data_IF_033269242286
#
_entry.id   IF_033269242286
#
_cell.length_a   1.000
_cell.length_b   1.000
_cell.length_c   1.000
_cell.angle_alpha   90.00
_cell.angle_beta   90.00
_cell.angle_gamma   90.00
#
_symmetry.space_group_name_H-M   'P 1'
#
loop_
_entity.id
_entity.type
_entity.pdbx_description
1 polymer ?
#
# COMPACT_ATOMS: atom_id res chain seq x y z
N UNK A 1 13.62 7.17 14.79
CA UNK A 1 13.04 6.37 14.06
C UNK A 1 12.08 5.74 14.71
N UNK A 2 10.09 5.56 13.83
CA UNK A 2 9.47 5.48 14.79
C UNK A 2 9.18 4.04 13.99
N UNK A 3 9.44 2.83 15.32
CA UNK A 3 9.12 1.61 14.52
C UNK A 3 7.36 0.84 14.32
N UNK A 4 7.36 0.49 13.02
CA UNK A 4 6.46 0.11 12.48
C UNK A 4 6.18 -2.05 12.69
N UNK A 5 4.97 -1.72 13.59
CA UNK A 5 4.67 -3.35 14.08
C UNK A 5 4.53 -3.89 13.03
N UNK A 6 4.89 -5.12 12.98
CA UNK A 6 4.75 -5.82 11.41
C UNK A 6 3.14 -7.07 12.09
N UNK A 7 3.40 -7.85 11.07
CA UNK A 7 2.01 -8.95 11.46
C UNK A 7 2.63 -10.06 12.16
N UNK A 8 1.67 -11.31 12.50
CA UNK A 8 2.32 -12.70 12.82
C UNK A 8 1.89 -12.75 11.51
N UNK A 9 3.54 -14.05 11.06
CA UNK A 9 3.44 -14.39 9.87
C UNK A 9 4.46 -14.98 9.63
N UNK A 10 4.75 -15.96 8.61
CA UNK A 10 6.23 -16.68 7.89
C UNK A 10 6.48 -16.24 6.92
N UNK A 11 7.80 -16.04 6.25
CA UNK A 11 8.28 -15.07 5.25
C UNK A 11 7.92 -15.93 3.91
N UNK A 12 7.77 -15.64 2.64
CA UNK A 12 8.15 -16.31 1.54
C UNK A 12 8.84 -16.87 0.93
N UNK A 13 9.41 -17.50 0.10
CA UNK A 13 10.20 -18.04 -0.33
C UNK A 13 11.29 -17.05 -1.29
N UNK A 14 12.61 -17.22 -0.34
CA UNK A 14 13.49 -16.16 -1.09
C UNK A 14 14.58 -16.33 -1.64
N UNK A 15 15.00 -15.56 -3.28
CA UNK A 15 15.78 -15.92 -3.94
C UNK A 15 17.46 -16.93 -3.13
N UNK A 16 17.90 -17.25 -2.02
CA UNK A 16 18.56 -17.70 -1.46
C UNK A 16 18.26 -19.01 -1.09
N UNK A 17 16.87 -18.74 -0.63
CA UNK A 17 16.63 -20.50 0.24
C UNK A 17 15.26 -19.73 1.02
N UNK A 18 15.27 -20.36 2.55
CA UNK A 18 13.85 -20.01 2.80
C UNK A 18 14.36 -19.55 4.36
N UNK A 19 12.96 -19.09 4.97
CA UNK A 19 12.98 -18.84 6.26
C UNK A 19 12.32 -19.40 6.82
N UNK A 20 12.30 -20.40 8.01
CA UNK A 20 11.54 -21.38 8.60
C UNK A 20 11.48 -20.72 10.37
N UNK A 21 10.51 -20.99 10.78
CA UNK A 21 9.55 -20.51 12.18
C UNK A 21 9.86 -22.26 12.70
N UNK A 22 10.71 -22.14 13.80
CA UNK A 22 11.11 -23.51 14.01
C UNK A 22 10.11 -23.28 15.76
N UNK A 23 10.71 -22.14 16.38
CA UNK A 23 9.80 -21.99 17.78
C UNK A 23 9.17 -20.54 17.54
N UNK A 24 8.81 -20.53 18.57
CA UNK A 24 8.05 -18.70 18.51
C UNK A 24 9.27 -17.56 18.23
N UNK A 25 10.46 -17.96 18.36
CA UNK A 25 12.03 -16.90 19.43
C UNK A 25 12.94 -17.36 17.80
N UNK A 26 12.55 -18.18 17.47
CA UNK A 26 13.63 -19.07 17.11
C UNK A 26 13.45 -19.38 15.05
N UNK A 27 14.01 -18.38 14.40
CA UNK A 27 13.91 -18.66 12.93
C UNK A 27 15.05 -19.13 12.46
N UNK A 28 15.09 -19.98 11.29
CA UNK A 28 16.27 -20.73 11.00
C UNK A 28 16.52 -20.14 9.52
N UNK A 29 17.16 -19.46 8.83
CA UNK A 29 17.34 -19.10 7.45
C UNK A 29 18.37 -20.34 6.75
N UNK A 30 17.42 -21.25 5.80
CA UNK A 30 18.36 -22.33 5.06
C UNK A 30 18.70 -21.91 3.52
N UNK A 31 19.97 -21.67 3.61
CA UNK A 31 20.43 -21.07 2.35
C UNK A 31 20.86 -22.33 1.46
N UNK A 32 19.80 -22.10 0.22
CA UNK A 32 20.11 -23.25 -0.56
C UNK A 32 20.80 -22.92 -1.98
N UNK A 33 20.67 -21.13 -2.05
CA UNK A 33 21.90 -20.33 -2.96
C UNK A 33 22.34 -19.20 -2.17
N UNK A 34 23.70 -19.56 -2.21
CA UNK A 34 24.38 -18.49 -1.83
C UNK A 34 24.43 -17.36 -2.85
N UNK A 35 24.74 -15.85 -1.97
CA UNK A 35 24.38 -14.77 -3.00
C UNK A 35 26.32 -14.41 -3.85
N UNK A 36 26.13 -13.79 -4.20
CA UNK A 36 27.41 -13.14 -4.75
C UNK A 36 28.33 -12.39 -4.19
N UNK A 37 27.99 -11.70 -3.28
CA UNK A 37 28.01 -10.72 -2.09
C UNK A 37 28.71 -10.93 -0.92
N UNK A 38 27.95 -12.64 -1.04
CA UNK A 38 27.55 -12.98 0.42
C UNK A 38 27.11 -12.32 1.85
N UNK A 39 26.09 -11.79 0.92
CA UNK A 39 25.13 -10.82 1.93
C UNK A 39 23.31 -11.55 1.56
N UNK A 40 22.76 -12.61 2.59
CA UNK A 40 21.70 -12.93 3.31
C UNK A 40 21.07 -11.67 3.74
N UNK A 41 20.10 -11.38 2.55
CA UNK A 41 19.31 -10.00 3.14
C UNK A 41 17.73 -10.85 3.14
N UNK A 42 17.05 -11.22 4.06
CA UNK A 42 15.59 -11.34 4.91
C UNK A 42 14.67 -9.98 5.08
N UNK A 43 14.18 -9.56 3.96
CA UNK A 43 13.15 -8.52 4.20
C UNK A 43 11.89 -8.70 5.02
N UNK A 44 11.92 -7.43 5.48
CA UNK A 44 10.71 -7.07 6.61
C UNK A 44 10.78 -7.91 7.90
N UNK A 45 11.75 -8.29 8.45
CA UNK A 45 11.88 -8.63 9.99
C UNK A 45 11.73 -7.70 10.84
N UNK A 46 10.17 -7.34 11.07
CA UNK A 46 10.08 -6.32 12.63
C UNK A 46 10.61 -6.55 13.62
N UNK A 47 11.10 -7.87 14.01
CA UNK A 47 11.03 -8.54 15.13
C UNK A 47 12.33 -8.21 15.45
N UNK A 48 13.06 -7.85 16.14
CA UNK A 48 14.88 -7.53 16.66
C UNK A 48 15.20 -9.14 16.67
N UNK A 49 16.57 -9.29 16.06
CA UNK A 49 17.16 -10.32 16.61
C UNK A 49 17.92 -10.07 17.96
N UNK A 50 18.48 -10.95 18.74
CA UNK A 50 19.28 -11.12 19.72
C UNK A 50 20.69 -11.79 19.62
N UNK A 51 20.20 -12.83 18.13
CA UNK A 51 21.90 -13.62 18.42
C UNK A 51 21.49 -14.01 16.85
N UNK A 52 22.19 -14.11 16.11
CA UNK A 52 22.47 -14.66 14.81
C UNK A 52 24.04 -15.63 14.61
N UNK A 53 23.66 -16.93 14.41
CA UNK A 53 24.74 -17.99 14.38
C UNK A 53 24.74 -18.48 13.45
N UNK A 54 25.56 -19.50 13.25
CA UNK A 54 25.02 -20.77 12.11
C UNK A 54 25.16 -21.69 13.21
N UNK A 55 23.98 -22.64 12.43
CA UNK A 55 23.82 -23.68 13.27
C UNK A 55 24.46 -24.84 14.11
N UNK A 56 25.25 -25.16 13.16
CA UNK A 56 26.25 -26.12 13.21
C UNK A 56 27.11 -25.83 14.60
N UNK A 57 27.85 -24.89 14.35
CA UNK A 57 29.49 -24.47 14.79
C UNK A 57 28.64 -22.83 16.08
N UNK A 58 27.87 -22.93 16.15
CA UNK A 58 27.72 -21.94 16.86
C UNK A 58 28.26 -20.62 16.90
N UNK A 59 28.74 -20.45 15.39
CA UNK A 59 29.72 -19.25 15.53
C UNK A 59 28.60 -17.87 14.96
N UNK A 60 29.19 -16.73 15.58
CA UNK A 60 28.64 -15.69 15.67
C UNK A 60 28.88 -15.42 14.57
N UNK A 61 27.83 -14.97 13.59
CA UNK A 61 27.58 -14.34 12.59
C UNK A 61 27.28 -12.76 12.30
N UNK A 62 28.16 -12.21 11.36
CA UNK A 62 27.90 -10.22 11.33
C UNK A 62 26.50 -10.13 10.59
N UNK A 63 25.89 -9.35 11.29
CA UNK A 63 24.81 -8.84 10.93
C UNK A 63 23.95 -7.25 11.03
N UNK A 64 23.22 -6.87 10.37
CA UNK A 64 22.47 -5.89 10.64
C UNK A 64 21.59 -5.59 10.14
N UNK A 65 20.82 -4.54 10.69
CA UNK A 65 19.37 -3.93 10.45
C UNK A 65 19.95 -3.26 8.72
N UNK A 66 18.77 -3.28 7.58
CA UNK A 66 18.95 -2.59 6.64
C UNK A 66 17.47 -1.63 6.23
N UNK A 67 16.51 -0.65 7.17
CA UNK A 67 15.42 -0.26 7.72
C UNK A 67 14.96 -1.63 7.87
N UNK A 68 13.32 -2.11 7.70
CA UNK A 68 13.11 -3.23 8.21
C UNK A 68 13.52 -4.70 7.27
N UNK A 69 14.71 -4.76 7.18
CA UNK A 69 15.71 -6.06 6.40
C UNK A 69 16.74 -6.15 7.24
N UNK A 70 16.76 -7.72 7.79
CA UNK A 70 17.97 -8.28 8.38
C UNK A 70 19.16 -8.49 6.99
N UNK A 71 20.13 -8.41 7.54
CA UNK A 71 21.09 -8.72 6.42
C UNK A 71 22.01 -9.54 7.37
N UNK A 72 22.38 -10.28 6.84
CA UNK A 72 23.34 -11.61 7.32
C UNK A 72 24.28 -11.60 6.35
N UNK A 73 26.11 -11.39 6.91
CA UNK A 73 27.20 -11.85 5.61
C UNK A 73 27.20 -13.21 6.43
N UNK A 74 27.69 -13.94 5.67
CA UNK A 74 27.87 -15.36 5.20
C UNK A 74 29.24 -15.62 5.74
N UNK A 75 29.94 -16.64 6.09
CA UNK A 75 31.71 -17.03 6.22
C UNK A 75 32.11 -17.76 4.54
N UNK A 76 32.98 -17.29 4.43
CA UNK A 76 33.76 -17.73 2.78
C UNK A 76 33.47 -19.11 2.69
N UNK A 77 33.07 -20.13 3.54
CA UNK A 77 33.09 -21.93 3.29
C UNK A 77 32.71 -22.17 2.19
N UNK A 78 32.52 -22.81 1.45
CA UNK A 78 32.03 -23.46 0.49
C UNK A 78 30.63 -24.15 0.81
N UNK A 79 30.45 -24.47 2.00
CA UNK A 79 29.19 -24.96 2.11
C UNK A 79 28.00 -24.29 2.03
N UNK A 80 26.53 -24.84 2.35
CA UNK A 80 25.42 -23.97 2.35
C UNK A 80 24.86 -23.81 4.06
N UNK A 81 25.17 -22.93 4.57
CA UNK A 81 25.15 -22.62 6.00
C UNK A 81 23.42 -22.98 6.01
N UNK A 82 23.02 -23.22 7.23
CA UNK A 82 21.48 -22.98 8.12
C UNK A 82 21.92 -21.82 9.08
N UNK A 83 21.51 -20.60 9.23
CA UNK A 83 21.55 -19.66 10.11
C UNK A 83 20.26 -19.35 10.70
N UNK A 84 20.68 -19.70 12.25
CA UNK A 84 19.78 -18.91 13.52
C UNK A 84 19.46 -18.10 13.81
N UNK A 85 19.15 -17.40 14.17
CA UNK A 85 18.24 -15.96 14.10
C UNK A 85 17.28 -16.48 14.97
N UNK A 86 17.70 -16.12 16.67
CA UNK A 86 17.23 -15.85 17.72
C UNK A 86 16.68 -14.35 17.48
N UNK A 87 15.04 -14.55 18.13
CA UNK A 87 14.20 -13.63 18.27
C UNK A 87 14.19 -12.47 19.26
N UNK A 88 14.14 -11.20 19.84
CA UNK A 88 13.67 -10.29 20.84
C UNK A 88 12.00 -10.52 21.14
N UNK A 89 11.47 -12.04 21.11
CA UNK A 89 10.12 -12.45 21.41
C UNK A 89 9.48 -12.66 19.67
N UNK A 90 8.08 -12.49 20.09
CA UNK A 90 7.56 -13.50 18.66
C UNK A 90 7.59 -13.03 17.15
N UNK A 91 7.87 -13.90 16.25
CA UNK A 91 7.95 -13.03 14.90
C UNK A 91 6.72 -12.43 14.33
N UNK A 92 7.41 -10.66 13.53
CA UNK A 92 6.80 -10.36 13.23
C UNK A 92 7.49 -9.75 11.69
N UNK A 93 6.33 -9.48 10.73
CA UNK A 93 6.86 -9.14 9.63
C UNK A 93 6.45 -7.78 9.07
N UNK A 94 7.23 -7.33 7.85
CA UNK A 94 6.32 -6.30 7.60
C UNK A 94 6.36 -6.42 5.95
N UNK A 95 5.27 -6.94 5.55
CA UNK A 95 5.33 -7.21 3.91
C UNK A 95 5.58 -6.44 3.30
N UNK A 96 6.25 -7.02 1.73
CA UNK A 96 7.06 -6.06 1.19
C UNK A 96 6.14 -5.22 0.15
N UNK A 97 4.62 -5.50 -0.15
CA UNK A 97 3.44 -4.88 -0.43
C UNK A 97 3.18 -3.33 0.39
N UNK A 98 3.56 -3.47 1.70
CA UNK A 98 3.31 -2.63 2.92
C UNK A 98 3.84 -0.58 2.20
N UNK A 99 2.50 -0.26 2.07
CA UNK A 99 2.20 0.85 1.81
C UNK A 99 1.95 1.24 3.02
N UNK A 100 2.84 2.79 2.85
CA UNK A 100 2.59 3.98 4.09
C UNK A 100 1.51 5.16 2.86
N UNK A 101 0.90 5.65 4.16
CA UNK A 101 0.22 6.89 3.45
C UNK A 101 1.14 7.87 2.91
N UNK A 102 0.85 8.85 1.99
CA UNK A 102 1.55 9.99 1.80
C UNK A 102 1.36 11.08 2.53
N UNK A 103 1.89 12.29 2.29
CA UNK A 103 1.75 13.10 3.14
C UNK A 103 0.11 13.64 3.70
N UNK A 104 -0.34 13.42 2.43
CA UNK A 104 -1.66 14.15 2.76
C UNK A 104 -2.43 13.17 3.72
N UNK A 105 -1.92 11.71 4.16
CA UNK A 105 -2.75 10.78 4.17
C UNK A 105 -3.85 10.13 3.43
N UNK A 106 -3.33 9.87 2.36
CA UNK A 106 -3.80 8.71 1.43
C UNK A 106 -2.80 7.39 1.11
N UNK A 107 -3.79 6.65 0.54
CA UNK A 107 -3.25 5.40 -0.05
C UNK A 107 -3.79 4.97 -1.20
N UNK A 108 -2.35 5.34 -1.92
CA UNK A 108 -3.21 4.78 -3.54
C UNK A 108 -2.72 4.05 -4.27
N UNK A 109 -3.32 2.83 -4.51
CA UNK A 109 -2.92 1.42 -4.86
C UNK A 109 -3.04 0.84 -5.94
N UNK A 110 -2.00 0.04 -6.57
CA UNK A 110 -2.27 -0.73 -7.89
C UNK A 110 -2.18 -2.11 -7.49
N UNK A 111 -3.75 -3.01 -6.68
CA UNK A 111 -3.16 -4.35 -6.37
C UNK A 111 -2.94 -5.24 -7.62
N UNK A 112 -1.74 -6.27 -6.92
CA UNK A 112 -0.55 -6.91 -7.80
C UNK A 112 -1.76 -8.50 -7.54
N UNK A 113 -2.23 -8.42 -5.96
CA UNK A 113 -2.98 -9.30 -5.87
C UNK A 113 -3.89 -9.12 -4.66
N UNK A 114 -4.45 -10.60 -4.04
CA UNK A 114 -5.59 -10.08 -3.22
C UNK A 114 -5.52 -9.81 -1.94
N UNK A 115 -4.45 -8.90 -1.59
CA UNK A 115 -3.77 -8.72 -0.16
C UNK A 115 -3.38 -7.26 -0.97
N UNK A 116 -3.35 -6.35 -0.09
CA UNK A 116 -2.27 -5.37 0.07
C UNK A 116 -2.35 -4.95 1.84
N UNK A 117 -1.24 -4.33 1.94
CA UNK A 117 -0.64 -3.81 3.57
C UNK A 117 -0.32 -2.37 3.57
N UNK A 118 -1.31 -2.22 4.62
CA UNK A 118 -1.58 -0.29 5.47
C UNK A 118 -0.66 -0.08 6.17
N UNK A 119 -0.08 0.89 6.49
CA UNK A 119 0.53 1.84 7.39
C UNK A 119 0.16 2.87 7.64
N UNK A 120 -0.06 3.43 8.87
CA UNK A 120 -0.62 4.44 9.22
C UNK A 120 0.48 5.26 9.78
N UNK A 121 0.46 6.70 9.78
CA UNK A 121 2.00 7.04 10.74
C UNK A 121 1.60 7.54 12.10
N UNK A 122 -0.31 8.21 11.99
CA UNK A 122 -0.92 8.34 12.90
C UNK A 122 -2.48 7.66 13.36
N UNK A 123 -2.56 7.40 14.34
CA UNK A 123 -4.45 6.44 14.66
C UNK A 123 -5.40 7.55 13.90
N UNK A 124 -6.02 7.24 12.91
CA UNK A 124 -7.26 7.66 12.57
C UNK A 124 -8.21 6.56 12.06
N UNK A 125 -9.70 7.05 11.42
CA UNK A 125 -10.68 6.44 10.89
C UNK A 125 -10.37 6.85 9.53
N UNK A 126 -10.34 5.69 8.51
CA UNK A 126 -10.36 5.80 7.35
C UNK A 126 -11.14 4.92 6.52
N UNK A 127 -11.82 5.52 5.36
CA UNK A 127 -12.96 4.94 4.25
C UNK A 127 -11.65 4.37 2.83
N UNK A 128 -12.70 2.98 2.20
CA UNK A 128 -11.57 2.97 1.32
C UNK A 128 -12.63 2.65 0.06
N UNK A 129 -12.03 2.96 -0.75
CA UNK A 129 -12.98 3.27 -2.58
C UNK A 129 -12.06 2.11 -3.37
N UNK A 130 -12.86 1.41 -3.78
CA UNK A 130 -13.07 0.30 -4.81
C UNK A 130 -12.62 0.44 -6.41
N UNK A 131 -12.01 1.06 -6.93
CA UNK A 131 -12.22 1.51 -8.35
C UNK A 131 -11.73 -0.03 -9.54
N UNK A 132 -12.92 -0.28 -10.32
CA UNK A 132 -13.08 -1.92 -11.11
C UNK A 132 -14.04 -2.09 -10.88
N UNK A 133 -14.45 -3.12 -11.69
CA UNK A 133 -15.37 -4.26 -12.11
C UNK A 133 -15.94 -4.93 -10.58
N UNK A 134 -16.86 -5.46 -10.79
CA UNK A 134 -17.88 -6.47 -9.83
C UNK A 134 -19.17 -6.63 -10.13
N UNK A 135 -19.43 -7.61 -10.24
CA UNK A 135 -20.69 -8.02 -10.44
C UNK A 135 -21.86 -6.96 -9.57
N UNK A 136 -22.81 -6.40 -9.71
CA UNK A 136 -23.62 -5.42 -8.86
C UNK A 136 -24.43 -6.40 -7.66
N UNK A 137 -24.63 -7.44 -8.38
CA UNK A 137 -25.75 -7.83 -7.20
C UNK A 137 -24.92 -9.05 -6.21
N UNK A 138 -23.62 -9.79 -6.32
CA UNK A 138 -22.68 -10.14 -5.88
C UNK A 138 -22.30 -9.70 -4.44
N UNK A 139 -21.89 -10.56 -3.44
CA UNK A 139 -21.82 -10.00 -2.26
C UNK A 139 -20.50 -9.93 -1.84
N UNK A 140 -19.73 -9.24 -1.80
CA UNK A 140 -18.40 -9.10 -0.98
C UNK A 140 -18.43 -8.71 0.60
N UNK A 141 -17.02 -9.04 1.19
CA UNK A 141 -17.00 -8.54 2.40
C UNK A 141 -15.01 -7.81 2.47
N UNK A 142 -15.32 -6.46 2.51
CA UNK A 142 -14.44 -5.88 2.79
C UNK A 142 -13.69 -6.24 4.51
N UNK A 143 -12.46 -6.40 4.45
CA UNK A 143 -11.53 -6.56 5.51
C UNK A 143 -10.26 -5.44 5.37
N UNK A 144 -10.56 -4.69 7.16
CA UNK A 144 -9.79 -3.66 6.94
C UNK A 144 -9.42 -3.46 8.57
N UNK A 145 -8.36 -3.76 9.36
CA UNK A 145 -7.93 -3.44 10.92
C UNK A 145 -8.96 -4.32 11.74
N UNK A 146 -9.00 -5.88 11.34
CA UNK A 146 -10.05 -6.31 11.76
C UNK A 146 -11.32 -6.37 11.86
N UNK A 147 -12.18 -5.00 11.37
CA UNK A 147 -13.55 -4.92 11.08
C UNK A 147 -13.86 -5.60 9.70
N UNK A 148 -14.66 -6.15 9.49
CA UNK A 148 -15.77 -6.54 8.24
C UNK A 148 -16.71 -5.51 7.87
N UNK A 149 -17.13 -5.63 6.57
CA UNK A 149 -18.14 -4.65 5.91
C UNK A 149 -19.03 -6.06 4.83
N UNK A 150 -19.75 -6.25 5.17
CA UNK A 150 -20.66 -6.65 3.55
C UNK A 150 -21.32 -5.65 3.03
N UNK A 151 -20.52 -5.66 1.61
CA UNK A 151 -20.94 -4.77 0.64
C UNK A 151 -21.88 -5.47 -0.72
N UNK A 152 -22.11 -5.05 -1.59
CA UNK A 152 -22.99 -5.37 -3.10
C UNK A 152 -21.66 -4.91 -4.13
N UNK A 153 -21.86 -5.93 -4.95
CA UNK A 153 -21.00 -5.47 -5.85
C UNK A 153 -20.80 -3.91 -7.08
N UNK A 154 -22.13 -3.24 -6.25
CA UNK A 154 -22.28 -2.47 -7.02
C UNK A 154 -22.27 -1.03 -5.78
N UNK A 155 -22.44 -1.64 -4.51
CA UNK A 155 -21.41 -0.57 -3.21
C UNK A 155 -20.34 -0.65 -3.28
N UNK A 156 -19.91 -1.70 -3.79
CA UNK A 156 -18.04 -1.91 -3.69
C UNK A 156 -17.59 -0.56 -4.46
N UNK A 157 -17.96 -0.79 -5.77
CA UNK A 157 -17.69 -0.13 -7.28
C UNK A 157 -17.96 1.74 -6.92
N UNK A 158 -19.01 2.06 -6.25
CA UNK A 158 -19.70 2.93 -6.32
C UNK A 158 -19.72 4.43 -5.27
N UNK A 159 -18.96 3.31 -3.76
CA UNK A 159 -19.45 3.76 -2.71
C UNK A 159 -17.91 3.94 -2.06
N UNK A 160 -17.48 4.85 -1.04
CA UNK A 160 -16.40 4.80 -0.06
C UNK A 160 -17.24 4.16 0.98
N UNK A 161 -15.81 2.82 1.90
CA UNK A 161 -16.28 1.49 2.88
C UNK A 161 -16.01 1.83 3.58
N UNK A 162 -16.52 2.18 4.85
CA UNK A 162 -16.07 2.41 6.39
C UNK A 162 -16.61 3.07 7.49
N UNK A 163 -16.49 3.38 8.66
CA UNK A 163 -14.90 3.51 8.80
C UNK A 163 -14.11 2.77 9.61
N UNK A 164 -12.84 2.60 9.00
CA UNK A 164 -12.09 1.27 9.62
C UNK A 164 -11.16 2.42 10.57
N UNK A 165 -11.18 1.73 11.73
CA UNK A 165 -9.81 2.32 12.60
C UNK A 165 -8.67 1.85 12.80
N UNK A 166 -7.76 2.76 11.76
CA UNK A 166 -6.69 2.76 11.52
C UNK A 166 -5.50 2.83 12.46
N UNK A 167 -5.04 1.71 12.97
CA UNK A 167 -3.82 2.11 14.26
C UNK A 167 -2.81 3.05 13.83
N UNK A 168 -1.91 3.72 14.88
CA UNK A 168 -1.03 4.43 14.33
C UNK A 168 0.92 2.74 13.79
N UNK A 169 1.51 3.08 12.97
CA UNK A 169 2.58 2.89 12.84
C UNK A 169 2.48 1.07 12.60
N UNK A 170 1.32 0.73 12.51
CA UNK A 170 0.88 -1.08 12.57
C UNK A 170 0.64 -1.17 11.44
N UNK A 171 0.88 -2.46 10.88
CA UNK A 171 0.47 -3.36 9.67
C UNK A 171 -0.54 -3.44 9.86
N UNK A 172 -1.59 -3.21 8.72
CA UNK A 172 -2.83 -3.96 8.53
C UNK A 172 -3.31 -4.14 7.79
N UNK A 173 -3.44 -5.46 7.26
CA UNK A 173 -3.98 -5.90 5.86
C UNK A 173 -5.02 -5.85 5.63
N UNK A 174 -5.43 -5.21 3.94
CA UNK A 174 -6.61 -5.13 3.40
C UNK A 174 -6.79 -6.19 2.29
N UNK A 175 -8.14 -6.65 2.83
CA UNK A 175 -8.78 -7.94 1.44
C UNK A 175 -8.58 -7.20 0.13
N UNK A 176 -8.20 -7.59 -0.93
CA UNK A 176 -9.19 -6.98 -2.24
C UNK A 176 -9.80 -7.43 -3.11
N UNK A 177 -11.12 -7.30 -3.10
CA UNK A 177 -11.91 -8.20 -4.57
C UNK A 177 -11.04 -8.45 -5.51
N UNK A 178 -11.66 -9.76 -6.48
CA UNK A 178 -11.08 -9.77 -7.88
C UNK A 178 -11.96 -8.78 -8.48
N UNK A 179 -11.05 -8.21 -9.43
CA UNK A 179 -11.82 -7.03 -10.39
C UNK A 179 -11.58 -5.83 -10.39
N UNK A 180 -10.93 -5.73 -9.03
CA UNK A 180 -10.61 -4.10 -8.69
C UNK A 180 -9.34 -4.09 -9.08
N UNK A 181 -8.83 -3.07 -9.23
CA UNK A 181 -7.47 -2.22 -10.74
C UNK A 181 -6.71 -1.33 -9.66
N UNK A 182 -7.55 -0.69 -8.92
CA UNK A 182 -6.97 0.18 -7.78
C UNK A 182 -8.11 0.63 -6.70
N UNK A 183 -7.06 0.83 -5.43
CA UNK A 183 -8.03 1.04 -4.14
C UNK A 183 -7.31 2.45 -3.61
N UNK A 184 -8.27 3.46 -3.29
CA UNK A 184 -8.10 4.67 -2.82
C UNK A 184 -8.58 4.78 -1.48
N UNK A 185 -7.28 5.17 -0.36
CA UNK A 185 -7.59 4.72 1.33
C UNK A 185 -8.00 6.14 1.27
N UNK A 186 -8.09 7.11 2.05
CA UNK A 186 -7.94 8.04 2.90
C UNK A 186 -8.70 8.54 4.54
N UNK A 187 -8.01 9.14 5.01
CA UNK A 187 -8.87 9.74 6.27
C UNK A 187 -10.58 10.23 6.47
N UNK A 188 -11.24 9.34 7.18
CA UNK A 188 -12.57 9.83 6.96
C UNK A 188 -12.60 11.65 7.32
N UNK A 189 -13.44 12.24 6.34
CA UNK A 189 -13.88 13.87 5.96
C UNK A 189 -12.73 14.57 5.09
N UNK A 190 -11.92 13.36 4.28
CA UNK A 190 -11.19 14.39 3.37
C UNK A 190 -12.36 14.07 1.79
N UNK A 191 -12.20 15.25 1.18
CA UNK A 191 -12.18 15.48 -0.25
C UNK A 191 -10.75 14.83 -0.89
N UNK A 192 -10.98 13.47 -2.19
CA UNK A 192 -9.90 13.00 -2.59
C UNK A 192 -9.77 13.54 -3.75
N UNK A 193 -9.13 14.18 -4.51
CA UNK A 193 -9.08 14.08 -6.00
C UNK A 193 -8.53 13.07 -6.53
N UNK A 194 -8.42 12.33 -7.72
CA UNK A 194 -7.55 10.94 -8.55
C UNK A 194 -7.86 11.01 -10.01
N UNK A 195 -6.82 10.65 -10.54
CA UNK A 195 -7.06 10.46 -12.36
C UNK A 195 -6.34 9.06 -12.39
N UNK A 196 -7.95 8.98 -13.40
CA UNK A 196 -8.22 7.41 -13.83
C UNK A 196 -7.56 6.98 -15.05
N UNK A 197 -6.68 6.91 -15.75
CA UNK A 197 -6.84 6.81 -17.28
C UNK A 197 -7.49 5.77 -18.28
N UNK A 198 -8.21 6.29 -19.30
CA UNK A 198 -8.97 5.64 -20.09
C UNK A 198 -7.75 5.60 -21.31
N UNK A 199 -8.70 4.72 -22.15
CA UNK A 199 -7.91 4.57 -23.72
C UNK A 199 -7.39 5.59 -24.63
N UNK A 200 -7.97 7.37 -24.45
CA UNK A 200 -7.86 8.14 -25.68
C UNK A 200 -7.77 9.40 -24.24
N UNK A 201 -8.08 9.06 -23.62
CA UNK A 201 -8.68 10.21 -22.54
C UNK A 201 -8.18 9.91 -21.13
N UNK A 202 -8.58 11.15 -19.87
CA UNK A 202 -8.25 10.36 -18.68
C UNK A 202 -9.28 11.18 -17.87
N UNK A 203 -10.20 10.47 -16.79
CA UNK A 203 -10.86 10.80 -16.23
C UNK A 203 -10.46 11.38 -14.50
N UNK A 204 -10.82 12.64 -14.50
CA UNK A 204 -10.72 13.48 -12.83
C UNK A 204 -11.73 12.63 -12.38
N UNK A 205 -11.53 12.39 -10.91
CA UNK A 205 -12.46 11.72 -10.00
C UNK A 205 -12.15 12.37 -8.99
N UNK A 206 -13.22 12.88 -8.31
CA UNK A 206 -13.47 13.42 -7.07
C UNK A 206 -14.21 12.56 -6.00
N UNK A 207 -13.81 11.83 -4.70
CA UNK A 207 -14.70 11.36 -4.29
C UNK A 207 -14.85 12.20 -2.76
N UNK A 208 -15.85 11.60 -2.05
CA UNK A 208 -15.83 12.59 -0.74
C UNK A 208 -15.60 11.59 0.23
N UNK A 209 -14.96 11.40 1.19
CA UNK A 209 -14.32 10.47 2.03
C UNK A 209 -15.97 10.67 3.46
N UNK A 210 -15.91 12.09 3.07
CA UNK A 210 -17.00 12.34 4.40
C UNK A 210 -18.07 11.94 4.52
N UNK A 211 -18.98 12.88 5.53
CA UNK A 211 -20.52 12.00 6.00
C UNK A 211 -20.90 13.07 4.80
N UNK A 212 -20.40 14.29 5.36
CA UNK A 212 -21.39 15.79 5.26
C UNK A 212 -21.10 15.77 3.56
N UNK A 213 -22.39 16.32 2.79
CA UNK A 213 -21.91 17.13 1.35
C UNK A 213 -20.81 17.82 1.36
N UNK A 214 -19.83 17.88 0.05
CA UNK A 214 -19.07 18.58 -0.14
C UNK A 214 -19.63 19.48 -1.48
N UNK A 215 -18.74 20.68 -2.02
CA UNK A 215 -18.27 21.45 -2.98
C UNK A 215 -17.03 21.80 -3.08
N UNK A 216 -16.74 21.99 -3.91
CA UNK A 216 -15.62 22.48 -4.47
C UNK A 216 -15.24 22.75 -6.17
N UNK A 217 -14.01 23.30 -6.51
CA UNK A 217 -13.03 23.64 -7.17
C UNK A 217 -12.14 22.01 -7.78
N UNK A 218 -11.71 21.98 -9.04
CA UNK A 218 -11.03 21.20 -9.49
C UNK A 218 -10.36 21.32 -10.85
N UNK A 219 -8.97 21.40 -10.50
CA UNK A 219 -8.03 21.77 -11.99
C UNK A 219 -7.20 20.72 -12.08
N UNK A 220 -7.10 20.97 -13.74
CA UNK A 220 -6.10 19.86 -13.78
C UNK A 220 -4.90 20.62 -14.23
N UNK A 221 -4.34 21.22 -13.99
CA UNK A 221 -2.51 22.27 -14.00
C UNK A 221 -1.86 21.07 -15.61
N UNK A 222 -1.30 21.49 -16.71
CA UNK A 222 -0.83 20.94 -17.65
C UNK A 222 0.53 21.66 -17.94
N UNK A 223 1.57 20.90 -18.30
CA UNK A 223 2.65 21.81 -18.69
C UNK A 223 2.03 22.45 -19.70
N UNK A 224 3.48 23.99 -20.03
CA UNK A 224 2.76 24.72 -21.30
C UNK A 224 2.74 24.20 -22.94
N UNK A 225 3.68 22.69 -23.26
CA UNK A 225 3.54 22.55 -24.35
C UNK A 225 2.82 21.30 -24.31
N UNK A 226 1.35 21.52 -22.94
CA UNK A 226 0.09 20.61 -22.84
C UNK A 226 -0.52 21.06 -23.78
N UNK A 227 -2.26 20.32 -23.90
CA UNK A 227 -3.13 20.77 -24.03
C UNK A 227 -4.46 19.43 -23.72
N UNK A 228 -5.48 20.46 -22.81
CA UNK A 228 -6.64 19.04 -22.71
C UNK A 228 -8.06 20.21 -23.08
N UNK A 229 -9.16 19.07 -23.51
CA UNK A 229 -10.15 19.71 -23.45
C UNK A 229 -10.76 20.62 -22.98
N UNK A 230 -10.93 20.33 -21.13
CA UNK A 230 -11.37 21.19 -20.72
C UNK A 230 -10.39 20.66 -19.16
N UNK A 231 -9.83 21.41 -18.41
CA UNK A 231 -8.77 21.61 -17.32
C UNK A 231 -9.51 21.96 -16.26
N UNK A 232 -10.81 22.77 -15.73
CA UNK A 232 -11.64 23.19 -14.18
C UNK A 232 -12.66 22.84 -14.65
N UNK A 233 -13.16 22.04 -13.58
CA UNK A 233 -14.56 22.10 -12.96
C UNK A 233 -15.38 22.33 -11.50
N UNK A 234 -16.39 22.01 -11.59
CA UNK A 234 -16.53 22.59 -10.32
C UNK A 234 -17.84 21.49 -10.26
N UNK A 235 -17.94 21.38 -8.77
CA UNK A 235 -19.01 20.10 -8.02
C UNK A 235 -19.30 20.82 -6.97
N UNK A 236 -21.12 20.93 -7.01
CA UNK A 236 -21.67 20.83 -6.00
C UNK A 236 -22.58 19.91 -4.89
N UNK A 237 -22.94 20.01 -3.95
CA UNK A 237 -23.96 19.00 -3.15
C UNK A 237 -23.05 17.46 -3.40
N UNK A 238 -21.64 16.97 -3.72
CA UNK A 238 -20.74 16.00 -3.62
C UNK A 238 -21.30 15.03 -2.27
N UNK A 239 -22.45 14.40 -2.41
CA UNK A 239 -22.72 13.53 -0.87
C UNK A 239 -21.16 12.67 -0.38
N UNK A 240 -21.89 12.52 0.67
CA UNK A 240 -20.66 11.58 1.71
C UNK A 240 -20.74 10.04 0.83
N UNK A 241 -19.47 9.52 0.42
CA UNK A 241 -18.96 8.52 0.44
C UNK A 241 -19.17 8.50 -1.25
N UNK A 242 -19.79 9.62 -1.99
CA UNK A 242 -19.74 9.26 -3.19
C UNK A 242 -18.70 10.02 -4.03
N UNK A 243 -18.39 9.79 -5.13
CA UNK A 243 -17.68 10.09 -6.54
C UNK A 243 -18.60 10.81 -7.50
N UNK A 244 -17.50 12.14 -8.12
CA UNK A 244 -18.40 12.81 -9.57
C UNK A 244 -16.76 12.31 -10.30
N UNK A 245 -17.15 12.20 -11.68
CA UNK A 245 -15.86 12.20 -12.80
C UNK A 245 -16.08 12.86 -13.42
N UNK A 246 -15.49 13.30 -14.49
CA UNK A 246 -15.00 14.38 -15.69
C UNK A 246 -14.09 13.85 -16.31
N UNK A 247 -14.14 13.58 -17.75
CA UNK A 247 -13.28 12.80 -19.32
C UNK A 247 -12.59 13.82 -19.29
N UNK A 248 -11.79 13.71 -19.63
CA UNK A 248 -10.91 14.74 -20.59
C UNK A 248 -9.91 14.35 -21.25
N UNK A 249 -9.67 14.68 -22.88
CA UNK A 249 -8.32 14.40 -23.74
C UNK A 249 -6.96 15.06 -23.33
N UNK A 250 -6.03 14.54 -22.78
CA UNK A 250 -4.71 15.21 -22.37
C UNK A 250 -3.89 15.06 -23.99
N UNK A 251 -2.90 16.09 -24.55
CA UNK A 251 -2.24 15.52 -25.53
C UNK A 251 -0.98 16.69 -24.89
N UNK A 252 0.42 16.16 -25.37
CA UNK A 252 1.65 16.28 -24.91
C UNK A 252 2.51 15.57 -25.87
N UNK A 253 3.75 15.93 -25.34
CA UNK A 253 5.14 14.74 -25.96
C UNK A 253 4.96 13.60 -25.39
N UNK A 254 5.36 12.72 -25.95
CA UNK A 254 5.46 11.51 -25.66
C UNK A 254 6.18 11.03 -24.53
N UNK A 255 6.10 10.00 -23.70
CA UNK A 255 6.87 9.78 -22.29
C UNK A 255 6.02 9.29 -21.01
N UNK A 256 6.58 9.58 -19.84
CA UNK A 256 5.52 9.36 -18.49
C UNK A 256 6.04 9.68 -17.88
N UNK A 257 4.65 11.21 -17.57
CA UNK A 257 4.93 12.57 -17.01
C UNK A 257 3.95 11.96 -15.38
N UNK A 258 4.11 13.29 -14.55
CA UNK A 258 3.20 13.13 -13.36
C UNK A 258 2.53 14.23 -13.48
N UNK A 259 1.38 13.86 -14.00
CA UNK A 259 -0.32 14.51 -13.30
C UNK A 259 -0.79 15.03 -12.11
N UNK A 260 -0.80 16.20 -11.51
CA UNK A 260 -1.38 15.97 -10.12
C UNK A 260 -2.70 16.97 -10.39
N UNK A 261 -4.16 16.46 -10.08
CA UNK A 261 -4.70 17.48 -10.02
C UNK A 261 -4.59 18.59 -8.88
N UNK A 262 -5.29 19.83 -9.20
CA UNK A 262 -5.21 20.73 -8.05
C UNK A 262 -7.23 20.79 -7.52
N UNK A 263 -6.92 20.32 -5.95
CA UNK A 263 -8.79 20.29 -5.52
C UNK A 263 -8.73 21.45 -4.68
N UNK A 264 -9.93 22.15 -4.71
CA UNK A 264 -10.08 22.85 -3.68
C UNK A 264 -11.67 22.51 -3.02
N UNK A 265 -11.87 21.58 -1.95
CA UNK A 265 -13.23 21.95 -1.59
C UNK A 265 -13.10 21.74 0.12
N UNK A 266 -12.56 22.70 1.18
CA UNK A 266 -12.57 22.41 2.37
C UNK A 266 -11.26 22.40 3.25
N UNK A 267 -11.47 22.24 4.41
CA UNK A 267 -10.62 22.17 5.66
C UNK A 267 -10.14 20.86 5.19
N UNK A 268 -10.29 19.71 4.28
CA UNK A 268 -9.37 18.49 4.14
C UNK A 268 -9.43 18.02 2.54
N UNK A 269 -8.72 18.77 1.36
CA UNK A 269 -8.83 18.16 0.30
C UNK A 269 -7.23 17.77 0.06
N UNK A 270 -7.10 16.45 -0.52
CA UNK A 270 -6.35 15.55 -1.43
C UNK A 270 -6.08 15.46 -2.33
N UNK A 271 -5.04 15.50 -3.22
CA UNK A 271 -4.84 14.68 -4.98
C UNK A 271 -3.76 13.52 -4.85
N UNK A 272 -4.34 12.58 -5.28
CA UNK A 272 -3.59 11.55 -5.69
C UNK A 272 -2.78 11.96 -6.83
N UNK A 273 -1.73 11.87 -6.94
CA UNK A 273 -0.69 12.22 -8.81
C UNK A 273 -0.76 10.97 -9.28
N UNK A 274 -0.56 11.05 -10.17
CA UNK A 274 -0.88 9.79 -11.04
C UNK A 274 0.41 10.23 -12.38
N UNK A 275 0.63 9.06 -12.84
CA UNK A 275 1.65 9.10 -13.92
C UNK A 275 1.43 8.46 -15.27
N UNK A 276 0.74 9.96 -16.31
CA UNK A 276 0.25 9.04 -17.51
C UNK A 276 1.70 8.72 -18.65
N UNK A 277 1.13 7.63 -19.73
CA UNK A 277 2.10 7.46 -20.36
C UNK A 277 1.45 8.15 -22.03
N UNK A 278 1.93 8.79 -22.77
CA UNK A 278 1.60 9.62 -23.77
C UNK A 278 2.41 8.99 -24.93
#
# INVERSE_FOLDING_TARGET
>A
MALIQGIPGEFEPQPWGEAILRSRELLLLRIARRPPDHEVRLPGLATAPLHVVEDHTGRALTWRHDGDDLVVRLPDSGESPVVRVALQGKLRIVPQDTVTANADGVWDLTPTGAKAHLVARRAMDVAVRFVGMAEPDSQHHIRLARRRYGVTGQQLTRTTIGPFPMPALRVVPLAIPIGVRRVLVAQVGTVLASIHPGRDEVTVVVTNFGRTPARGEVELPLPSDWSATEQAWTFDGLEGGRSVGWATRVAGPPGRHELRVRLEAGRRSASSPYVVAL
#
